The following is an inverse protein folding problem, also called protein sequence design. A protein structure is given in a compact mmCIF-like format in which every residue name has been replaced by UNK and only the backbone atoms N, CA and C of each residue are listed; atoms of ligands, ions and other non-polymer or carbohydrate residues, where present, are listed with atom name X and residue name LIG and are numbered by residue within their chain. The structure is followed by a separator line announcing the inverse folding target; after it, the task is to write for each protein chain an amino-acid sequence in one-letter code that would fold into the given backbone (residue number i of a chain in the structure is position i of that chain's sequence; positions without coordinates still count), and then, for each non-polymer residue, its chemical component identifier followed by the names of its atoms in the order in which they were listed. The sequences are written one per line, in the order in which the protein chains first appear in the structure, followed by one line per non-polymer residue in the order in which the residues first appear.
data_IF_965905763959
#
_entry.id   IF_965905763959
#
_cell.length_a   1.000
_cell.length_b   1.000
_cell.length_c   1.000
_cell.angle_alpha   90.00
_cell.angle_beta   90.00
_cell.angle_gamma   90.00
#
_symmetry.space_group_name_H-M   'P 1'
#
loop_
_entity.id
_entity.type
_entity.pdbx_description
1 polymer ?
#
# COMPACT_ATOMS: atom_id res chain seq x y z
N UNK A 1 -27.20 14.09 -3.24
CA UNK A 1 -26.35 14.83 -1.85
C UNK A 1 -25.70 14.60 -1.24
N UNK A 2 -25.65 13.27 -0.79
CA UNK A 2 -24.75 12.55 0.14
C UNK A 2 -23.61 12.12 -0.34
N UNK A 3 -23.74 11.44 -1.70
CA UNK A 3 -22.72 10.84 -2.35
C UNK A 3 -21.23 12.15 -3.10
N UNK A 4 -22.69 12.91 -3.40
CA UNK A 4 -22.06 13.85 -4.47
C UNK A 4 -20.92 14.81 -3.67
N UNK A 5 -21.67 15.17 -1.52
CA UNK A 5 -20.57 15.25 -1.06
C UNK A 5 -19.39 14.71 -0.74
N UNK A 6 -19.64 13.58 -0.41
CA UNK A 6 -18.63 12.41 -0.48
C UNK A 6 -17.51 11.91 -1.41
N UNK A 7 -17.98 12.32 -2.74
CA UNK A 7 -17.05 12.66 -3.84
C UNK A 7 -15.81 13.76 -3.82
N UNK A 8 -16.93 14.98 -3.54
CA UNK A 8 -16.11 15.99 -3.58
C UNK A 8 -14.89 16.32 -1.83
N UNK A 9 -15.07 15.48 -0.74
CA UNK A 9 -14.42 15.50 -0.07
C UNK A 9 -13.03 14.32 -0.76
N UNK A 10 -13.55 13.41 -1.26
CA UNK A 10 -12.45 12.68 -1.89
C UNK A 10 -11.75 13.71 -2.70
N UNK A 11 -12.36 13.89 -4.07
CA UNK A 11 -11.61 15.00 -4.65
C UNK A 11 -10.50 16.01 -4.34
N UNK A 12 -11.16 16.29 -3.22
CA UNK A 12 -10.46 17.52 -2.62
C UNK A 12 -9.30 17.03 -1.90
N UNK A 13 -9.25 15.83 -1.27
CA UNK A 13 -8.09 15.25 -0.86
C UNK A 13 -6.82 14.96 -1.60
N UNK A 14 -7.50 13.97 -2.66
CA UNK A 14 -6.69 14.00 -3.47
C UNK A 14 -6.05 14.99 -4.71
N UNK A 15 -6.36 15.97 -5.15
CA UNK A 15 -6.36 17.26 -5.56
C UNK A 15 -4.91 18.02 -4.48
N UNK A 16 -5.39 17.85 -3.36
CA UNK A 16 -4.47 18.68 -1.93
C UNK A 16 -2.78 17.87 -2.23
N UNK A 17 -2.96 16.36 -2.29
CA UNK A 17 -1.64 15.57 -2.57
C UNK A 17 -1.09 15.85 -3.84
N UNK A 18 -1.64 15.75 -4.59
CA UNK A 18 -1.18 16.29 -6.12
C UNK A 18 -0.34 17.38 -6.12
N UNK A 19 -1.16 18.65 -5.35
CA UNK A 19 -0.84 19.81 -5.60
C UNK A 19 0.40 20.30 -4.28
N UNK A 20 0.51 19.30 -3.75
CA UNK A 20 1.88 18.74 -2.65
C UNK A 20 3.13 17.90 -3.51
N UNK A 21 2.66 17.21 -4.70
CA UNK A 21 3.86 16.63 -5.27
C UNK A 21 3.91 14.97 -4.03
N UNK A 22 3.30 14.58 -3.60
CA UNK A 22 2.60 13.56 -2.71
C UNK A 22 2.30 12.50 -3.51
N UNK A 23 2.59 11.47 -3.49
CA UNK A 23 2.03 10.42 -3.70
C UNK A 23 0.75 10.00 -3.19
N UNK A 24 -0.65 10.06 -3.45
CA UNK A 24 -1.80 9.77 -3.39
C UNK A 24 -1.52 7.96 -3.32
N UNK A 25 -2.50 7.42 -2.38
CA UNK A 25 -2.72 5.95 -2.22
C UNK A 25 -3.91 5.41 -3.59
N UNK A 26 -3.09 4.22 -4.16
CA UNK A 26 -3.28 4.30 -5.39
C UNK A 26 -3.88 2.17 -5.40
N UNK A 27 -4.09 1.50 -4.18
CA UNK A 27 -4.57 0.47 -4.08
C UNK A 27 -5.53 0.29 -4.41
N UNK A 28 -6.33 -1.03 -5.29
CA UNK A 28 -7.18 -1.29 -5.92
C UNK A 28 -8.07 -1.72 -4.69
N UNK A 29 -7.81 -2.12 -3.76
CA UNK A 29 -8.61 -2.71 -2.32
C UNK A 29 -9.35 -1.54 -1.71
N UNK A 30 -8.02 -0.04 -1.22
CA UNK A 30 -8.59 0.97 -0.90
C UNK A 30 -9.52 1.59 -1.67
N UNK A 31 -9.53 2.20 -3.10
CA UNK A 31 -10.36 2.26 -3.91
C UNK A 31 -11.90 1.93 -4.15
N UNK A 32 -11.43 0.57 -4.07
CA UNK A 32 -13.19 0.15 -4.09
C UNK A 32 -13.66 0.75 -2.79
N UNK A 33 -13.06 0.13 -1.60
CA UNK A 33 -14.03 1.20 -0.75
C UNK A 33 -13.87 2.21 -0.23
N UNK A 34 -13.17 2.77 -1.25
CA UNK A 34 -13.89 4.63 -1.11
C UNK A 34 -15.06 4.79 -1.90
N UNK A 35 -15.31 3.69 -2.72
CA UNK A 35 -16.26 4.11 -3.93
C UNK A 35 -17.90 3.72 -3.24
N UNK A 36 -17.46 2.35 -2.45
CA UNK A 36 -17.99 2.02 -1.58
C UNK A 36 -18.81 3.13 -0.13
N UNK A 37 -17.82 3.34 0.40
CA UNK A 37 -18.12 4.64 0.92
C UNK A 37 -18.66 6.13 0.34
N UNK A 38 -18.56 6.16 -1.02
CA UNK A 38 -19.52 7.54 -1.66
C UNK A 38 -20.74 7.33 -2.11
N UNK A 39 -21.04 5.97 -2.51
CA UNK A 39 -21.98 5.07 -2.68
C UNK A 39 -22.99 5.21 -1.63
N UNK A 40 -22.07 4.89 -0.23
CA UNK A 40 -23.17 4.95 0.81
C UNK A 40 -23.60 3.52 0.89
N UNK A 41 -22.44 2.50 0.40
CA UNK A 41 -23.06 1.27 1.52
C UNK A 41 -21.96 0.44 2.08
N UNK A 42 -21.19 1.62 2.98
CA UNK A 42 -20.40 1.56 4.18
C UNK A 42 -20.06 2.69 4.22
N UNK A 43 -20.50 3.41 5.77
CA UNK A 43 -19.89 4.21 6.19
C UNK A 43 -18.43 4.68 6.82
N UNK A 44 -17.98 5.80 7.14
CA UNK A 44 -16.49 6.36 7.05
C UNK A 44 -15.57 5.19 7.96
N UNK A 45 -16.40 5.32 9.21
CA UNK A 45 -15.54 4.23 10.55
C UNK A 45 -15.01 2.35 9.82
N UNK A 46 -15.85 2.35 8.47
CA UNK A 46 -15.62 0.77 8.13
C UNK A 46 -14.47 1.18 6.95
N UNK A 47 -14.63 2.19 5.91
CA UNK A 47 -13.85 2.61 5.43
C UNK A 47 -12.27 3.01 6.08
N UNK A 48 -12.22 3.11 7.44
CA UNK A 48 -10.59 3.49 7.96
C UNK A 48 -10.70 2.06 8.92
N UNK A 49 -11.48 1.37 8.79
CA UNK A 49 -11.11 0.12 9.74
C UNK A 49 -10.58 -0.69 8.33
N UNK A 50 -10.89 -0.78 7.29
CA UNK A 50 -10.12 -1.68 5.97
C UNK A 50 -9.01 -1.20 5.39
N UNK A 51 -8.95 0.17 5.49
CA UNK A 51 -7.38 0.84 5.15
C UNK A 51 -7.09 0.31 6.13
N UNK A 52 -7.17 0.41 7.69
CA UNK A 52 -6.33 -0.09 8.53
C UNK A 52 -5.80 -1.47 8.57
N UNK A 53 -6.38 -2.56 8.08
CA UNK A 53 -6.48 -3.96 8.05
C UNK A 53 -5.76 -3.76 6.85
N UNK A 54 -5.96 -3.41 5.59
CA UNK A 54 -4.84 -3.18 4.57
C UNK A 54 -3.52 -3.03 4.75
N UNK A 55 -2.84 -1.96 5.64
CA UNK A 55 -2.07 -1.08 6.15
C UNK A 55 -1.14 -2.48 6.93
N UNK A 56 -2.23 -2.68 7.57
CA UNK A 56 -1.13 -4.27 8.69
C UNK A 56 -0.65 -5.28 8.27
N UNK A 57 -2.13 -5.34 6.86
CA UNK A 57 -1.49 -6.58 5.97
C UNK A 57 0.06 -6.55 5.28
N UNK A 58 -0.30 -5.84 4.67
CA UNK A 58 0.99 -4.94 4.09
C UNK A 58 2.26 -4.89 4.76
N UNK A 59 2.04 -4.30 5.95
CA UNK A 59 3.55 -4.29 7.41
C UNK A 59 3.97 -5.71 7.43
N UNK A 60 3.00 -7.05 7.56
CA UNK A 60 2.98 -8.00 7.77
C UNK A 60 3.83 -8.69 6.76
N UNK A 61 3.63 -8.83 5.47
CA UNK A 61 4.11 -9.41 4.30
C UNK A 61 5.31 -8.64 4.36
N UNK A 62 5.47 -7.51 4.37
CA UNK A 62 7.13 -7.10 4.12
C UNK A 62 8.07 -7.26 5.64
N UNK A 63 7.38 -7.74 6.68
CA UNK A 63 8.09 -8.54 7.75
C UNK A 63 8.51 -9.45 7.14
N UNK A 64 7.62 -10.44 7.09
CA UNK A 64 8.14 -11.79 6.36
C UNK A 64 8.65 -12.27 5.44
N UNK A 65 8.90 -11.17 4.31
CA UNK A 65 9.82 -10.77 3.41
C UNK A 65 11.50 -10.70 3.68
N UNK A 66 11.23 -9.44 4.93
CA UNK A 66 12.90 -9.20 5.18
C UNK A 66 13.29 -9.90 6.28
N UNK A 67 12.90 -10.99 7.04
CA UNK A 67 12.66 -12.28 7.89
C UNK A 67 13.43 -13.47 7.11
N UNK A 68 12.48 -13.76 5.82
CA UNK A 68 13.39 -14.54 4.84
C UNK A 68 14.17 -14.25 4.32
N UNK A 69 14.09 -12.80 3.40
CA UNK A 69 16.00 -12.32 2.88
C UNK A 69 16.91 -12.77 3.86
N UNK A 70 16.95 -12.44 4.96
CA UNK A 70 17.80 -12.87 6.25
C UNK A 70 18.30 -14.11 5.84
N UNK A 71 17.35 -15.41 5.95
CA UNK A 71 17.81 -16.38 6.28
C UNK A 71 18.90 -17.19 3.90
N UNK A 72 18.28 -16.35 3.46
CA UNK A 72 19.02 -16.54 2.45
C UNK A 72 20.16 -15.40 2.02
N UNK A 73 21.20 -15.26 2.75
CA UNK A 73 22.63 -14.62 2.15
C UNK A 73 22.82 -15.94 1.27
N UNK A 74 23.30 -16.04 -0.14
CA UNK A 74 24.57 -16.45 -0.15
C UNK A 74 25.64 -16.20 -0.09
N UNK A 75 26.48 -17.30 0.59
CA UNK A 75 28.13 -16.67 1.21
C UNK A 75 28.48 -16.49 -0.01
N UNK A 76 29.64 -15.22 0.11
CA UNK A 76 30.10 -15.17 -0.95
C UNK A 76 31.21 -15.81 -1.71
N UNK A 77 31.04 -16.81 -2.86
CA UNK A 77 31.55 -17.47 -3.32
C UNK A 77 33.10 -17.36 -3.64
N UNK A 78 34.10 -17.55 -2.77
CA UNK A 78 35.24 -17.19 -3.21
C UNK A 78 35.39 -17.70 -5.02
N UNK A 79 35.47 -17.00 -5.69
CA UNK A 79 36.09 -17.51 -7.15
C UNK A 79 37.52 -17.28 -6.89
N UNK A 80 38.38 -18.44 -6.21
CA UNK A 80 39.56 -18.63 -6.59
C UNK A 80 39.85 -18.89 -8.22
N UNK A 81 40.24 -18.27 -8.89
CA UNK A 81 41.14 -18.32 -10.18
C UNK A 81 42.25 -19.43 -10.14
N UNK A 82 41.78 -20.43 -11.28
CA UNK A 82 42.37 -21.60 -11.61
C UNK A 82 43.80 -20.92 -12.28
N UNK A 83 44.67 -21.71 -11.57
CA UNK A 83 45.75 -21.50 -12.14
C UNK A 83 46.45 -22.51 -13.70
N UNK A 84 46.03 -22.79 -14.56
CA UNK A 84 46.62 -23.87 -15.30
C UNK A 84 47.80 -22.64 -15.80
N UNK A 85 48.81 -23.31 -15.49
CA UNK A 85 49.95 -23.84 -16.36
C UNK A 85 51.30 -24.22 -15.75
#
# INVERSE_FOLDING_TARGET
MQTEKRRALFEAVVAKYQRLGLKFESDPGFRASVEEWITGAIEIDELQQRYRALTEMRRNVRALMRSSAMIHTPAPTEIEPDPSE
#
